data_IF_692844435469
#
_entry.id   IF_692844435469
#
_cell.length_a   1.000
_cell.length_b   1.000
_cell.length_c   1.000
_cell.angle_alpha   90.00
_cell.angle_beta   90.00
_cell.angle_gamma   90.00
#
_symmetry.space_group_name_H-M   'P 1'
#
loop_
_entity.id
_entity.type
_entity.pdbx_description
1 polymer ?
#
# COMPACT_ATOMS: atom_id res chain seq x y z
N UNK A 1 14.02 3.48 8.30
CA UNK A 1 14.85 4.54 6.91
C UNK A 1 13.76 4.58 6.04
N UNK A 2 12.35 4.61 6.11
CA UNK A 2 11.08 4.98 5.39
C UNK A 2 11.65 6.28 4.43
N UNK A 3 11.64 6.75 4.88
CA UNK A 3 11.57 8.43 4.18
C UNK A 3 12.55 8.82 3.11
N UNK A 4 13.58 7.97 3.35
CA UNK A 4 14.96 8.26 1.92
C UNK A 4 14.25 7.36 0.65
N UNK A 5 13.98 6.07 1.01
CA UNK A 5 13.69 4.98 0.30
C UNK A 5 12.05 5.61 -0.24
N UNK A 6 11.19 6.29 0.58
CA UNK A 6 10.14 6.93 -0.60
C UNK A 6 10.84 8.11 -1.12
N UNK A 7 11.24 9.22 -0.75
CA UNK A 7 12.07 10.11 -1.38
C UNK A 7 12.91 10.01 -3.11
N UNK A 8 13.49 9.11 -2.50
CA UNK A 8 13.95 8.16 -3.56
C UNK A 8 13.01 7.55 -4.77
N UNK A 9 11.91 7.18 -4.90
CA UNK A 9 10.62 6.86 -5.55
C UNK A 9 10.27 7.94 -5.82
N UNK A 10 9.83 8.75 -5.37
CA UNK A 10 9.54 10.18 -5.95
C UNK A 10 10.28 10.51 -7.07
N UNK A 11 11.58 10.94 -6.76
CA UNK A 11 12.18 11.17 -8.06
C UNK A 11 12.29 10.52 -9.35
N UNK A 12 11.78 8.29 -8.91
CA UNK A 12 12.40 7.51 -10.08
C UNK A 12 10.66 8.25 -10.88
N UNK A 13 9.96 8.41 -9.87
CA UNK A 13 8.21 8.80 -10.47
C UNK A 13 8.24 10.48 -11.63
N UNK A 14 9.52 10.54 -11.09
CA UNK A 14 9.26 12.51 -11.67
C UNK A 14 9.01 12.01 -13.26
N UNK A 15 9.13 11.22 -14.13
CA UNK A 15 9.20 10.91 -15.54
C UNK A 15 7.67 11.04 -15.86
N UNK A 16 6.80 10.26 -15.40
CA UNK A 16 5.75 10.08 -15.08
C UNK A 16 4.61 11.13 -14.70
N UNK A 17 4.99 11.96 -13.77
CA UNK A 17 4.64 13.51 -13.15
C UNK A 17 4.83 14.75 -13.87
N UNK A 18 3.60 15.38 -14.67
CA UNK A 18 4.04 16.59 -15.13
C UNK A 18 4.42 17.52 -14.20
N UNK A 19 5.54 18.36 -14.32
CA UNK A 19 5.97 19.84 -13.74
C UNK A 19 5.94 19.34 -11.79
N UNK A 20 6.52 18.09 -12.05
CA UNK A 20 7.16 17.89 -10.30
C UNK A 20 7.97 18.93 -9.77
N UNK A 21 7.45 19.77 -8.43
CA UNK A 21 9.00 20.57 -7.88
C UNK A 21 8.87 20.09 -6.18
N UNK A 22 10.08 20.00 -6.10
CA UNK A 22 10.43 20.01 -4.30
C UNK A 22 10.38 21.52 -4.23
N UNK A 23 8.92 21.92 -3.43
CA UNK A 23 8.35 23.11 -2.47
C UNK A 23 9.75 23.52 -1.60
N UNK A 24 9.58 22.21 -1.09
CA UNK A 24 10.10 22.29 0.57
C UNK A 24 10.49 21.03 0.86
N UNK A 25 11.91 20.72 1.89
CA UNK A 25 12.07 19.49 2.08
C UNK A 25 10.78 18.44 2.58
N UNK A 26 10.79 17.22 1.97
CA UNK A 26 9.49 16.22 2.23
C UNK A 26 8.55 17.03 1.40
N UNK A 27 8.22 17.71 0.80
CA UNK A 27 6.85 18.03 -0.04
C UNK A 27 7.47 18.88 -1.48
N UNK A 28 6.38 18.08 -2.48
CA UNK A 28 6.55 18.25 -3.68
C UNK A 28 5.03 18.84 -4.07
N UNK A 29 4.94 19.58 -5.03
CA UNK A 29 4.01 19.54 -5.95
C UNK A 29 3.64 18.83 -7.75
N UNK A 30 2.81 18.97 -8.07
CA UNK A 30 2.56 18.30 -9.25
C UNK A 30 1.15 18.44 -9.79
N UNK A 31 1.21 18.19 -11.16
CA UNK A 31 -0.25 18.46 -11.61
C UNK A 31 -0.70 16.75 -11.52
N UNK A 32 -1.96 16.45 -11.26
CA UNK A 32 -2.63 15.29 -10.74
C UNK A 32 -2.72 14.65 -12.17
N UNK A 33 -2.31 13.69 -11.96
CA UNK A 33 -2.69 12.28 -13.03
C UNK A 33 -3.87 11.80 -13.41
N UNK A 34 -4.13 11.89 -12.40
CA UNK A 34 -5.44 11.35 -12.12
C UNK A 34 -6.81 12.41 -13.02
N UNK A 35 -6.89 13.31 -12.35
CA UNK A 35 -7.72 14.17 -12.95
C UNK A 35 -7.31 15.31 -13.89
N UNK A 36 -6.00 15.16 -14.52
CA UNK A 36 -5.49 16.03 -15.10
C UNK A 36 -5.77 17.64 -14.54
N UNK A 37 -6.14 18.07 -13.51
CA UNK A 37 -6.28 19.41 -13.13
C UNK A 37 -7.16 20.53 -13.55
N UNK A 38 -7.38 21.82 -13.30
CA UNK A 38 -8.09 22.67 -13.87
C UNK A 38 -7.83 22.63 -15.96
N UNK A 39 -8.25 22.05 -16.36
CA UNK A 39 -8.58 22.24 -17.76
C UNK A 39 -8.44 23.96 -18.05
N UNK A 40 -9.08 24.91 -17.10
CA UNK A 40 -8.92 26.31 -17.83
C UNK A 40 -7.68 26.96 -17.17
N UNK A 41 -6.68 25.92 -16.54
CA UNK A 41 -6.13 27.12 -15.94
C UNK A 41 -4.74 25.43 -15.89
N UNK A 42 -3.96 25.65 -17.20
CA UNK A 42 -2.83 24.53 -17.18
C UNK A 42 -1.53 24.63 -16.08
N UNK A 43 -1.46 25.87 -15.59
CA UNK A 43 -0.27 26.51 -14.21
C UNK A 43 -0.60 25.83 -13.17
N UNK A 44 -1.72 25.42 -13.15
CA UNK A 44 -2.14 25.15 -11.32
C UNK A 44 -1.62 23.97 -11.25
N UNK A 45 -0.84 23.74 -9.90
CA UNK A 45 -0.25 21.85 -9.46
C UNK A 45 -1.32 22.11 -8.10
N UNK A 46 -2.00 21.58 -8.02
CA UNK A 46 -3.12 20.67 -6.84
C UNK A 46 -3.07 19.64 -6.01
N UNK A 47 -1.88 18.80 -7.01
CA UNK A 47 -1.21 17.80 -6.15
C UNK A 47 0.09 17.91 -5.52
N UNK A 48 -0.31 17.28 -4.13
CA UNK A 48 0.61 17.26 -2.86
C UNK A 48 1.48 16.23 -2.66
N UNK A 49 2.49 15.84 -2.27
CA UNK A 49 3.20 14.70 -1.58
C UNK A 49 3.94 15.35 -0.53
N UNK A 50 3.57 14.86 0.51
CA UNK A 50 4.08 15.34 1.77
C UNK A 50 4.25 14.36 2.96
N UNK A 51 5.34 14.52 4.17
CA UNK A 51 5.32 13.92 4.67
C UNK A 51 4.41 13.75 6.03
N UNK A 52 4.34 12.57 6.88
CA UNK A 52 3.06 12.19 7.38
C UNK A 52 3.70 11.40 8.50
N UNK A 53 4.23 12.21 9.60
CA UNK A 53 5.09 10.40 10.09
C UNK A 53 6.07 10.54 10.00
N UNK A 54 6.20 9.26 9.29
CA UNK A 54 7.82 8.61 8.64
C UNK A 54 6.93 8.15 7.67
N UNK A 55 6.23 8.13 6.86
CA UNK A 55 5.70 8.06 5.63
C UNK A 55 5.45 8.65 4.40
N UNK A 56 5.41 9.02 3.26
CA UNK A 56 5.12 9.64 2.46
C UNK A 56 3.49 10.23 2.12
N UNK A 57 2.33 10.49 1.70
CA UNK A 57 1.41 10.73 1.67
C UNK A 57 1.33 11.72 0.31
N UNK A 58 0.24 11.43 -0.36
CA UNK A 58 -0.21 11.93 -1.52
C UNK A 58 -1.65 12.54 -1.47
N UNK A 59 -2.06 13.63 -1.48
CA UNK A 59 -3.46 14.65 -1.80
C UNK A 59 -3.80 15.40 -2.94
N UNK A 60 -4.70 15.15 -3.73
CA UNK A 60 -5.11 16.12 -4.80
C UNK A 60 -5.79 17.41 -3.69
N UNK A 61 -5.61 18.52 -4.28
CA UNK A 61 -6.79 19.16 -3.55
C UNK A 61 -7.97 19.90 -4.67
N UNK A 62 -7.41 19.30 -6.11
CA UNK A 62 -8.57 19.34 -6.90
C UNK A 62 -10.04 18.40 -7.35
N UNK A 63 -9.58 16.96 -7.01
CA UNK A 63 -10.33 15.65 -7.02
C UNK A 63 -10.90 15.39 -5.82
N UNK A 64 -10.04 15.56 -4.73
CA UNK A 64 -10.12 15.10 -3.50
C UNK A 64 -9.23 13.58 -3.46
N UNK A 65 -8.18 13.16 -4.29
CA UNK A 65 -8.00 12.02 -4.42
C UNK A 65 -6.63 12.21 -3.25
N UNK A 66 -6.39 10.99 -2.41
CA UNK A 66 -5.87 10.61 -1.17
C UNK A 66 -5.37 9.52 -0.99
N UNK A 67 -4.08 9.20 -1.31
CA UNK A 67 -3.47 7.80 -0.60
C UNK A 67 -2.15 7.85 0.16
N UNK A 68 -1.48 6.83 0.10
CA UNK A 68 -0.36 6.80 0.54
C UNK A 68 0.62 6.54 -0.47
N UNK A 69 2.18 6.83 -0.54
CA UNK A 69 2.70 6.79 -1.87
C UNK A 69 3.12 5.54 -2.60
N UNK A 70 3.06 4.67 -1.92
CA UNK A 70 3.02 3.01 -2.40
C UNK A 70 1.77 3.00 -3.25
N UNK A 71 0.23 3.27 -2.97
CA UNK A 71 -0.90 2.89 -3.83
C UNK A 71 -0.66 4.02 -4.66
N UNK A 72 0.19 5.15 -4.64
CA UNK A 72 0.01 6.10 -6.12
C UNK A 72 1.13 5.72 -6.81
N UNK A 73 1.71 5.01 -6.61
CA UNK A 73 3.01 4.52 -7.55
C UNK A 73 2.14 3.24 -8.17
N UNK A 74 1.65 2.21 -7.50
CA UNK A 74 0.79 1.22 -8.08
C UNK A 74 -0.04 1.63 -9.33
N UNK A 75 -0.73 3.12 -8.91
CA UNK A 75 -1.60 3.13 -9.97
C UNK A 75 -1.02 3.89 -10.99
N UNK A 76 0.36 4.44 -11.08
CA UNK A 76 1.04 5.18 -12.23
C UNK A 76 2.01 4.04 -13.27
N UNK A 77 2.65 3.35 -12.18
CA UNK A 77 3.94 2.07 -12.38
C UNK A 77 3.62 1.31 -11.90
N UNK A 78 3.06 0.19 -12.11
CA UNK A 78 3.03 -0.96 -11.95
C UNK A 78 4.31 -1.97 -11.28
N UNK A 79 5.19 -1.49 -12.34
CA UNK A 79 6.31 -2.17 -11.95
C UNK A 79 7.20 -1.60 -11.30
N UNK A 80 7.10 -0.18 -11.53
CA UNK A 80 8.32 0.47 -10.35
C UNK A 80 7.61 0.26 -8.81
N UNK A 81 6.41 0.47 -8.79
CA UNK A 81 5.60 -0.54 -7.48
C UNK A 81 6.11 -1.49 -7.21
N UNK A 82 6.81 -2.55 -7.87
CA UNK A 82 7.27 -3.79 -7.14
C UNK A 82 8.04 -3.95 -6.79
N UNK A 83 9.21 -3.21 -7.32
CA UNK A 83 10.36 -2.38 -7.01
C UNK A 83 10.37 -1.72 -5.52
N UNK A 84 9.82 -0.39 -5.59
CA UNK A 84 9.30 -0.08 -4.34
C UNK A 84 9.01 -0.58 -2.90
N UNK A 85 8.21 -2.12 -3.38
CA UNK A 85 7.68 -2.93 -2.07
C UNK A 85 9.09 -3.57 -1.59
N UNK A 86 9.88 -4.32 -3.06
CA UNK A 86 10.57 -5.20 -2.54
C UNK A 86 12.30 -4.36 -1.42
N UNK A 87 12.45 -2.90 -2.39
CA UNK A 87 13.41 -2.56 -0.91
C UNK A 87 13.10 -2.00 0.54
N UNK A 88 11.54 -1.82 0.55
CA UNK A 88 10.57 -1.67 1.53
C UNK A 88 11.00 -3.09 2.29
N UNK A 89 10.73 -3.56 1.88
CA UNK A 89 10.67 -5.34 2.45
C UNK A 89 12.24 -5.79 2.94
N UNK A 90 13.16 -5.44 2.06
CA UNK A 90 14.96 -5.83 2.70
C UNK A 90 15.42 -4.80 3.10
N UNK A 91 14.68 -3.84 3.74
CA UNK A 91 14.84 -2.83 4.76
C UNK A 91 14.97 -2.89 6.24
N UNK A 92 13.61 -4.24 6.29
CA UNK A 92 12.67 -4.87 6.94
C UNK A 92 11.49 -4.20 7.65
N UNK A 93 11.22 -2.90 6.86
CA UNK A 93 10.14 -2.18 7.19
C UNK A 93 8.54 -2.65 6.89
N UNK A 94 8.64 -3.64 6.47
CA UNK A 94 7.20 -4.75 5.49
C UNK A 94 7.07 -5.90 6.30
N UNK A 95 7.82 -6.49 7.41
CA UNK A 95 8.31 -7.72 8.14
C UNK A 95 7.36 -7.57 9.43
N UNK A 96 6.54 -6.53 9.33
CA UNK A 96 5.39 -6.74 10.97
C UNK A 96 4.15 -6.53 10.02
N UNK A 97 2.91 -7.34 9.72
CA UNK A 97 1.86 -6.91 9.69
C UNK A 97 1.31 -6.21 10.92
N UNK A 98 0.29 -5.22 10.40
CA UNK A 98 0.22 -4.26 11.56
C UNK A 98 -1.33 -5.57 12.23
N UNK A 99 -1.51 -6.52 11.22
CA UNK A 99 -2.08 -7.62 11.81
C UNK A 99 -2.17 -8.20 13.16
N UNK A 100 -2.86 -8.65 13.95
CA UNK A 100 -2.50 -9.06 15.30
C UNK A 100 -2.49 -10.80 14.63
N UNK A 101 -1.43 -11.50 15.19
CA UNK A 101 -1.33 -12.94 14.64
C UNK A 101 -2.38 -13.66 14.67
N UNK A 102 -3.03 -14.27 14.26
CA UNK A 102 -4.81 -14.82 14.68
C UNK A 102 -3.99 -15.93 15.52
N UNK A 103 -5.42 -15.98 16.59
CA UNK A 103 -5.39 -17.12 17.64
C UNK A 103 -5.89 -18.27 17.19
N UNK A 104 -4.98 -19.38 16.76
CA UNK A 104 -5.72 -20.94 15.82
C UNK A 104 -6.04 -21.90 17.04
N UNK A 105 -7.79 -21.59 17.64
CA UNK A 105 -7.91 -22.69 18.56
C UNK A 105 -8.10 -23.75 17.70
N UNK A 106 -7.59 -24.88 17.70
CA UNK A 106 -8.36 -26.38 17.27
C UNK A 106 -9.15 -27.29 18.53
N UNK A 107 -9.71 -26.87 18.05
CA UNK A 107 -10.57 -28.25 19.09
C UNK A 107 -10.83 -29.34 18.26
N UNK A 108 -10.26 -30.54 19.35
CA UNK A 108 -10.25 -32.11 18.56
C UNK A 108 -11.71 -32.55 18.20
N UNK A 109 -11.89 -33.19 17.05
CA UNK A 109 -13.40 -33.84 16.78
C UNK A 109 -13.63 -34.96 17.20
N UNK A 110 -14.44 -34.38 18.31
CA UNK A 110 -15.63 -35.59 18.78
C UNK A 110 -15.99 -36.06 18.06
N UNK A 111 -16.01 -37.65 17.51
CA UNK A 111 -16.48 -38.85 16.94
C UNK A 111 -17.33 -39.11 17.54
N UNK A 112 -18.23 -39.27 17.29
CA UNK A 112 -19.66 -40.46 17.64
C UNK A 112 -19.25 -41.90 17.74
N UNK A 113 -19.54 -42.58 19.09
CA UNK A 113 -19.54 -44.04 18.47
C UNK A 113 -20.64 -44.28 17.52
N UNK A 114 -20.09 -44.92 16.57
CA UNK A 114 -20.85 -45.66 15.61
C UNK A 114 -21.55 -47.24 16.52
N UNK A 115 -22.58 -47.74 17.46
CA UNK A 115 -23.34 -48.48 17.14
C UNK A 115 -22.55 -49.79 16.71
N UNK A 116 -22.07 -50.86 17.01
CA UNK A 116 -21.71 -52.34 16.52
C UNK A 116 -22.42 -53.50 16.76
N UNK A 117 -23.64 -53.33 16.30
CA UNK A 117 -24.60 -54.45 16.21
C UNK A 117 -23.99 -55.34 16.10
N UNK A 118 -23.56 -56.73 16.70
CA UNK A 118 -22.62 -57.68 16.47
C UNK A 118 -23.51 -59.17 17.19
N UNK A 119 -24.48 -59.58 15.94
CA UNK A 119 -25.15 -60.49 16.11
C UNK A 119 -24.38 -61.93 16.03
N UNK A 120 -23.50 -62.42 17.90
CA UNK A 120 -23.30 -64.10 17.81
C UNK A 120 -24.28 -64.55 17.79
N UNK A 121 -24.62 -65.61 16.86
CA UNK A 121 -25.28 -66.50 17.15
C UNK A 121 -24.74 -67.52 18.53
N UNK A 122 -25.76 -67.88 18.99
CA UNK A 122 -25.81 -68.70 19.95
C UNK A 122 -25.61 -69.92 19.62
N UNK A 123 -23.85 -70.89 21.02
CA UNK A 123 -23.78 -71.97 20.58
C UNK A 123 -24.89 -73.12 21.17
#
# INVERSE_FOLDING_TARGET
>A
MSLYTDQKYVGLISPRLDRLKLVRPNLWNSRCPICGDSQKNKAKKRLYIYEKKQDLFVKCHNCGYGSNLGNFIKTLDPHLHGQYVMERYSQGESGRGKTKEPEFKFEPPKFKPKPTTIELPSI
#
